data_IF_221014726807
#
_entry.id   IF_221014726807
#
_cell.length_a   1.000
_cell.length_b   1.000
_cell.length_c   1.000
_cell.angle_alpha   90.00
_cell.angle_beta   90.00
_cell.angle_gamma   90.00
#
_symmetry.space_group_name_H-M   'P 1'
#
loop_
_entity.id
_entity.type
_entity.pdbx_description
1 polymer ?
#
# COMPACT_ATOMS: atom_id res chain seq x y z
N UNK A 1 11.77 -19.73 -0.03
CA UNK A 1 11.45 -20.54 0.45
C UNK A 1 10.64 -20.49 2.09
N UNK A 2 9.70 -19.83 2.37
CA UNK A 2 9.17 -19.71 3.81
C UNK A 2 9.38 -20.68 4.12
N UNK A 3 9.96 -20.12 5.56
CA UNK A 3 9.99 -21.31 6.84
C UNK A 3 8.56 -22.06 7.19
N UNK A 4 8.33 -22.86 7.89
CA UNK A 4 7.08 -23.67 8.22
C UNK A 4 6.76 -23.22 9.27
N UNK A 5 7.31 -21.97 9.86
CA UNK A 5 6.48 -21.40 11.07
C UNK A 5 6.42 -20.29 10.70
N UNK A 6 7.08 -19.39 9.70
CA UNK A 6 6.15 -18.48 9.33
C UNK A 6 5.01 -18.78 8.08
N UNK A 7 5.16 -20.11 7.61
CA UNK A 7 3.46 -20.03 7.20
C UNK A 7 2.48 -20.62 7.92
N UNK A 8 3.24 -20.78 9.01
CA UNK A 8 2.14 -21.10 10.21
C UNK A 8 1.29 -19.87 10.95
N UNK A 9 2.36 -19.09 10.99
CA UNK A 9 1.99 -17.57 11.51
C UNK A 9 1.03 -17.38 10.84
N UNK A 10 1.44 -16.99 9.38
CA UNK A 10 0.60 -16.44 8.15
C UNK A 10 -0.88 -17.16 8.42
N UNK A 11 -0.56 -18.87 8.35
CA UNK A 11 -2.68 -19.52 8.39
C UNK A 11 -2.81 -18.75 9.82
N UNK A 12 -2.29 -18.77 10.75
CA UNK A 12 -2.92 -18.44 11.99
C UNK A 12 -4.10 -17.38 12.27
N UNK A 13 -3.08 -16.20 12.06
CA UNK A 13 -3.48 -15.10 12.03
C UNK A 13 -3.76 -14.34 10.96
N UNK A 14 -3.28 -14.52 9.72
CA UNK A 14 -4.02 -14.27 8.57
C UNK A 14 -5.18 -15.07 7.69
N UNK A 15 -6.19 -15.31 8.44
CA UNK A 15 -7.11 -15.99 8.21
C UNK A 15 -8.35 -15.29 7.33
N UNK A 16 -9.20 -15.35 6.28
CA UNK A 16 -9.61 -15.45 5.54
C UNK A 16 -10.58 -14.00 5.70
N UNK A 17 -11.06 -13.72 7.44
CA UNK A 17 -11.93 -12.80 7.99
C UNK A 17 -10.50 -11.57 7.91
N UNK A 18 -8.98 -11.81 8.30
CA UNK A 18 -8.35 -10.79 8.69
C UNK A 18 -7.62 -10.38 7.47
N UNK A 19 -7.73 -11.23 6.14
CA UNK A 19 -7.56 -10.54 4.76
C UNK A 19 -8.91 -9.87 4.12
N UNK A 20 -9.73 -10.06 4.48
CA UNK A 20 -10.78 -9.21 3.78
C UNK A 20 -10.67 -7.95 4.88
N UNK A 21 -10.56 -8.14 6.26
CA UNK A 21 -10.56 -6.56 6.91
C UNK A 21 -9.19 -6.02 6.39
N UNK A 22 -8.14 -5.94 6.29
CA UNK A 22 -7.42 -5.73 5.47
C UNK A 22 -7.14 -4.77 4.23
N UNK A 23 -8.20 -5.98 3.19
CA UNK A 23 -8.10 -5.47 2.26
C UNK A 23 -9.40 -4.28 1.81
N UNK A 24 -10.73 -4.41 2.40
CA UNK A 24 -11.28 -3.61 2.82
C UNK A 24 -10.55 -1.95 3.50
N UNK A 25 -10.09 -2.63 4.43
CA UNK A 25 -9.10 -1.33 5.57
C UNK A 25 -8.39 -0.36 4.02
N UNK A 26 -8.11 -1.04 3.53
CA UNK A 26 -7.14 -0.49 2.06
C UNK A 26 -7.78 0.44 1.17
N UNK A 27 -8.73 -0.57 0.01
CA UNK A 27 -9.57 0.18 -0.28
C UNK A 27 -10.48 1.08 0.45
N UNK A 28 -11.06 1.45 1.41
CA UNK A 28 -11.79 2.35 1.69
C UNK A 28 -11.02 3.87 2.49
N UNK A 29 -9.91 3.42 2.35
CA UNK A 29 -8.61 4.90 3.01
C UNK A 29 -8.39 5.21 1.67
N UNK A 30 -8.50 6.28 1.61
CA UNK A 30 -8.34 6.71 0.34
C UNK A 30 -7.82 8.27 0.70
N UNK A 31 -6.26 8.68 0.03
CA UNK A 31 -5.93 9.95 0.36
C UNK A 31 -6.51 11.12 0.57
N UNK A 32 -6.20 12.19 1.22
CA UNK A 32 -7.29 13.27 1.27
C UNK A 32 -6.14 13.99 1.91
N UNK A 33 -5.72 15.34 0.74
CA UNK A 33 -4.55 16.25 1.30
C UNK A 33 -4.94 16.77 2.29
N UNK A 34 -6.20 17.27 2.98
CA UNK A 34 -6.38 18.33 3.65
C UNK A 34 -6.93 17.66 5.18
N UNK A 35 -6.96 15.85 5.34
CA UNK A 35 -6.75 15.18 6.05
C UNK A 35 -5.87 14.03 6.75
N UNK A 36 -5.09 14.00 5.63
CA UNK A 36 -3.74 13.15 6.06
C UNK A 36 -2.52 14.04 6.07
N UNK A 37 -1.44 13.06 6.39
CA UNK A 37 0.21 13.37 6.43
C UNK A 37 0.28 12.55 5.70
N UNK A 38 1.40 12.82 4.57
CA UNK A 38 1.85 11.43 3.53
C UNK A 38 2.34 10.55 3.78
N UNK A 39 3.67 10.82 4.35
CA UNK A 39 4.41 10.04 4.96
C UNK A 39 3.84 9.21 5.78
N UNK A 40 2.98 9.06 6.80
CA UNK A 40 2.12 8.56 7.70
C UNK A 40 1.01 7.33 6.80
N UNK A 41 0.65 7.97 6.08
CA UNK A 41 -0.92 7.42 5.35
C UNK A 41 -0.12 6.38 4.39
N UNK A 42 1.00 7.25 3.43
CA UNK A 42 1.47 6.23 2.67
C UNK A 42 2.40 4.67 4.03
N UNK A 43 3.00 4.70 4.29
CA UNK A 43 3.94 4.08 5.54
C UNK A 43 2.52 2.83 5.58
N UNK A 44 1.48 3.21 6.10
CA UNK A 44 0.13 2.59 7.03
C UNK A 44 -0.14 2.11 5.50
N UNK A 45 -0.07 2.32 4.28
CA UNK A 45 -0.81 1.86 2.99
C UNK A 45 0.44 0.55 2.61
N UNK A 46 1.30 0.83 2.52
CA UNK A 46 2.64 0.05 2.26
C UNK A 46 2.80 -0.95 2.95
N UNK A 47 2.33 -0.99 4.37
CA UNK A 47 2.39 -1.86 5.62
C UNK A 47 1.11 -3.12 4.77
N UNK A 48 -0.22 -2.47 5.13
CA UNK A 48 -0.98 -3.26 4.65
C UNK A 48 -0.50 -3.99 3.54
N UNK A 49 -0.01 -3.69 2.26
CA UNK A 49 -0.12 -4.02 1.03
C UNK A 49 0.93 -5.34 1.03
N UNK A 50 1.91 -4.76 2.21
CA UNK A 50 2.96 -5.73 1.98
C UNK A 50 3.11 -6.95 2.66
N UNK A 51 2.08 -6.76 4.22
CA UNK A 51 1.25 -7.68 5.08
C UNK A 51 0.28 -8.70 3.84
N UNK A 52 -0.19 -8.28 3.09
CA UNK A 52 -0.87 -9.17 2.22
C UNK A 52 -0.48 -9.60 1.23
N UNK A 53 0.37 -9.03 0.45
CA UNK A 53 1.19 -9.92 -0.69
C UNK A 53 2.55 -9.67 -0.60
N UNK A 54 3.43 -10.53 0.51
CA UNK A 54 4.83 -10.20 0.95
C UNK A 54 5.63 -10.49 -0.23
N UNK A 55 5.06 -11.23 -1.91
CA UNK A 55 6.10 -11.57 -2.46
C UNK A 55 5.99 -10.62 -3.93
N UNK A 56 5.07 -9.38 -3.72
CA UNK A 56 5.11 -8.22 -4.73
C UNK A 56 6.36 -7.53 -4.24
N UNK A 57 6.51 -7.17 -5.85
CA UNK A 57 7.60 -6.10 -6.34
C UNK A 57 6.94 -4.86 -5.68
N UNK A 58 7.84 -3.84 -5.36
CA UNK A 58 7.61 -2.53 -4.58
C UNK A 58 6.94 -1.62 -5.37
N UNK A 59 7.38 -2.03 -6.34
CA UNK A 59 6.69 -0.80 -7.53
C UNK A 59 5.05 -1.51 -7.52
N UNK A 60 4.59 -2.88 -7.27
CA UNK A 60 3.40 -3.01 -7.50
C UNK A 60 2.61 -2.61 -6.71
N UNK A 61 3.31 -2.68 -5.16
CA UNK A 61 2.59 -1.90 -3.84
C UNK A 61 2.73 -0.45 -4.61
N UNK A 62 3.68 0.36 -4.72
CA UNK A 62 3.31 1.65 -5.19
C UNK A 62 2.33 2.10 -6.06
N UNK A 63 2.45 0.86 -7.22
CA UNK A 63 1.37 1.54 -8.13
C UNK A 63 -0.05 1.05 -7.52
N UNK A 64 -0.23 0.30 -6.71
CA UNK A 64 -1.35 0.21 -5.61
C UNK A 64 -2.06 1.37 -4.81
N UNK A 65 -0.71 1.82 -4.26
CA UNK A 65 -0.98 2.67 -3.01
C UNK A 65 -1.47 4.05 -3.77
N UNK A 66 -0.89 4.21 -5.22
CA UNK A 66 -1.16 5.31 -6.29
C UNK A 66 -2.67 5.98 -6.51
N UNK A 67 -3.46 4.50 -6.67
CA UNK A 67 -4.41 4.34 -6.91
C UNK A 67 -5.90 4.80 -6.00
N UNK A 68 -4.98 4.79 -4.52
CA UNK A 68 -5.95 5.49 -3.42
C UNK A 68 -5.97 7.27 -3.38
N UNK A 69 -4.78 7.27 -4.51
CA UNK A 69 -4.64 9.31 -4.84
C UNK A 69 -5.91 8.84 -5.32
N UNK A 70 -7.05 10.03 -4.99
CA UNK A 70 -8.36 10.51 -6.17
C UNK A 70 -7.86 11.92 -7.15
N UNK A 71 -8.47 11.66 -7.80
CA UNK A 71 -8.58 13.17 -8.57
C UNK A 71 -7.70 13.91 -9.28
N UNK A 72 -7.48 15.11 -9.27
CA UNK A 72 -6.44 15.77 -9.60
C UNK A 72 -4.88 14.83 -9.18
N UNK A 73 -4.80 14.73 -7.89
CA UNK A 73 -3.89 14.01 -7.20
C UNK A 73 -3.48 12.42 -7.88
N UNK A 74 -4.02 11.69 -8.95
CA UNK A 74 -3.68 10.68 -9.34
C UNK A 74 -3.28 10.86 -10.65
N UNK A 75 -3.61 11.58 -10.92
CA UNK A 75 -2.81 12.49 -12.61
C UNK A 75 -1.60 13.04 -12.17
N UNK A 76 -1.65 13.86 -11.40
CA UNK A 76 -0.11 14.73 -10.81
C UNK A 76 0.65 13.47 -10.45
N UNK A 77 0.19 12.42 -9.61
CA UNK A 77 1.52 11.38 -9.07
C UNK A 77 1.71 10.41 -10.59
N UNK A 78 0.86 10.26 -11.12
CA UNK A 78 1.02 9.35 -12.73
C UNK A 78 2.05 10.12 -13.18
N UNK A 79 2.27 11.65 -13.43
CA UNK A 79 3.27 12.17 -14.56
C UNK A 79 4.18 11.96 -14.02
N UNK A 80 4.58 12.00 -12.76
CA UNK A 80 5.51 12.14 -11.96
C UNK A 80 6.04 11.21 -11.34
N UNK A 81 5.58 10.03 -11.53
CA UNK A 81 6.46 8.49 -11.13
C UNK A 81 6.78 7.61 -12.10
N UNK A 82 7.53 7.21 -12.14
CA UNK A 82 7.95 5.79 -12.82
C UNK A 82 7.85 4.96 -12.21
N UNK A 83 8.73 3.65 -13.49
CA UNK A 83 8.80 2.33 -12.00
C UNK A 83 9.97 2.45 -11.14
N UNK A 84 11.03 3.52 -11.67
CA UNK A 84 11.62 3.36 -10.58
C UNK A 84 12.19 4.76 -9.28
N UNK A 85 11.00 5.30 -9.04
CA UNK A 85 10.25 6.04 -8.39
C UNK A 85 10.51 5.09 -6.79
N UNK A 86 11.03 5.86 -5.77
CA UNK A 86 10.89 5.29 -4.64
C UNK A 86 9.66 5.84 -3.78
N UNK A 87 9.66 5.25 -2.55
CA UNK A 87 9.19 5.81 -1.57
C UNK A 87 9.08 7.32 -1.37
N UNK A 88 10.28 7.58 -1.20
CA UNK A 88 10.40 9.31 -0.73
C UNK A 88 9.72 10.40 -2.32
N UNK A 89 10.07 9.83 -3.37
CA UNK A 89 9.54 10.45 -4.64
C UNK A 89 7.93 10.73 -4.51
N UNK A 90 7.55 9.34 -4.46
CA UNK A 90 5.96 9.47 -4.04
C UNK A 90 5.38 10.20 -3.06
N UNK A 91 6.05 10.73 -1.91
CA UNK A 91 5.72 10.93 -0.66
C UNK A 91 5.88 12.20 -0.81
N UNK A 92 6.58 12.83 -1.54
CA UNK A 92 7.33 14.44 -2.44
C UNK A 92 6.19 14.83 -2.83
N UNK A 93 5.19 13.95 -3.67
CA UNK A 93 4.15 14.65 -4.38
C UNK A 93 2.65 14.71 -3.94
N UNK A 94 2.35 13.89 -2.42
CA UNK A 94 1.19 13.49 -1.90
C UNK A 94 0.79 15.09 -1.36
#
# INVERSE_FOLDING_TARGET
MLDLVETQIINKWANDAWILKVETSFEYYKFIADKHKDLPWFCQQKDRLTALYPDRSEFMIHRKILRQCGGDLEDSVKRRTTEQSLAEDIINIL
#
